data_IF_100267659232
#
_entry.id   IF_100267659232
#
_cell.length_a   1.000
_cell.length_b   1.000
_cell.length_c   1.000
_cell.angle_alpha   90.00
_cell.angle_beta   90.00
_cell.angle_gamma   90.00
#
_symmetry.space_group_name_H-M   'P 1'
#
loop_
_entity.id
_entity.type
_entity.pdbx_description
1 polymer ?
#
# COMPACT_ATOMS: atom_id res chain seq x y z
N UNK A 1 -0.23 19.55 -15.42
CA UNK A 1 -0.44 18.55 -14.93
C UNK A 1 -1.48 17.72 -14.19
N UNK A 2 -2.60 17.36 -14.22
CA UNK A 2 -3.64 17.20 -13.70
C UNK A 2 -2.94 15.73 -12.49
N UNK A 3 -3.72 15.94 -11.26
CA UNK A 3 -3.85 15.31 -10.18
C UNK A 3 -5.19 14.70 -9.96
N UNK A 4 -4.85 13.12 -9.89
CA UNK A 4 -5.96 12.20 -10.06
C UNK A 4 -6.24 11.53 -8.34
N UNK A 5 -7.26 12.20 -7.33
CA UNK A 5 -7.51 11.11 -6.60
C UNK A 5 -7.70 10.15 -6.91
N UNK A 6 -7.19 8.77 -6.36
CA UNK A 6 -8.10 7.48 -7.05
C UNK A 6 -8.06 6.60 -6.03
N UNK A 7 -8.50 6.81 -4.84
CA UNK A 7 -8.54 5.69 -3.60
C UNK A 7 -10.17 5.11 -3.57
N UNK A 8 -11.15 5.75 -4.45
CA UNK A 8 -12.31 4.54 -4.70
C UNK A 8 -12.26 4.32 -5.63
N UNK A 9 -11.04 4.08 -5.97
CA UNK A 9 -10.57 2.80 -7.32
C UNK A 9 -9.82 1.24 -6.32
N UNK A 10 -8.89 1.78 -5.48
CA UNK A 10 -8.60 0.50 -4.51
C UNK A 10 -9.45 0.08 -3.62
N UNK A 11 -9.36 -1.30 -4.00
CA UNK A 11 -9.74 -2.32 -2.84
C UNK A 11 -9.18 -2.75 -1.93
N UNK A 12 -9.82 -2.28 -0.43
CA UNK A 12 -9.09 -2.82 0.61
C UNK A 12 -9.82 -4.23 1.42
N UNK A 13 -8.36 -4.78 1.56
CA UNK A 13 -8.80 -6.22 1.67
C UNK A 13 -9.22 -6.42 3.18
N UNK A 14 -9.26 -5.53 3.80
CA UNK A 14 -9.33 -4.97 5.03
C UNK A 14 -10.08 -3.71 5.74
N UNK A 15 -10.71 -3.37 6.71
CA UNK A 15 -11.14 -2.19 7.19
C UNK A 15 -10.77 -1.00 6.60
N UNK A 16 -11.28 -0.48 5.60
CA UNK A 16 -10.43 1.18 5.25
C UNK A 16 -10.34 1.70 6.35
N UNK A 17 -9.16 2.23 6.62
CA UNK A 17 -8.47 3.49 7.15
C UNK A 17 -8.98 4.67 7.39
N UNK A 18 -8.95 5.48 8.37
CA UNK A 18 -9.62 6.68 7.95
C UNK A 18 -8.81 7.60 7.33
N UNK A 19 -7.07 7.48 7.69
CA UNK A 19 -6.02 8.51 6.66
C UNK A 19 -5.58 7.60 5.82
N UNK A 20 -6.00 7.71 4.81
CA UNK A 20 -5.55 6.63 3.87
C UNK A 20 -5.46 8.13 2.13
N UNK A 21 -4.21 8.16 1.33
CA UNK A 21 -4.41 8.61 0.13
C UNK A 21 -3.61 8.45 -0.92
N UNK A 22 -4.26 8.04 -2.00
CA UNK A 22 -4.01 7.50 -3.44
C UNK A 22 -3.85 8.78 -4.71
N UNK A 23 -2.92 9.36 -4.80
CA UNK A 23 -2.74 10.15 -5.88
C UNK A 23 -1.67 9.61 -6.99
N UNK A 24 -2.31 10.37 -7.80
CA UNK A 24 -1.49 9.96 -9.38
C UNK A 24 -1.43 11.51 -10.03
N UNK A 25 -0.47 11.92 -10.21
CA UNK A 25 -0.16 13.20 -10.77
C UNK A 25 0.83 12.94 -12.27
N UNK A 26 0.17 12.83 -13.37
CA UNK A 26 0.92 12.28 -14.46
C UNK A 26 1.30 11.01 -14.44
N UNK A 27 2.59 10.51 -14.07
CA UNK A 27 3.01 9.50 -14.06
C UNK A 27 3.42 8.75 -13.08
N UNK A 28 3.34 10.01 -11.84
CA UNK A 28 3.41 9.06 -10.61
C UNK A 28 2.57 9.52 -9.66
N UNK A 29 2.83 8.39 -8.96
CA UNK A 29 1.77 7.76 -7.72
C UNK A 29 2.32 7.84 -6.60
N UNK A 30 1.45 8.47 -5.53
CA UNK A 30 1.88 9.09 -4.47
C UNK A 30 1.13 8.18 -3.14
N UNK A 31 1.30 7.31 -2.26
CA UNK A 31 0.32 6.79 -1.31
C UNK A 31 1.15 7.09 -0.22
N UNK A 32 -0.02 7.49 1.07
CA UNK A 32 -0.19 7.18 2.03
C UNK A 32 -0.84 6.34 3.30
N UNK A 33 -0.83 5.21 3.85
CA UNK A 33 -1.74 4.50 4.18
C UNK A 33 -1.17 4.85 6.16
N UNK A 34 -2.19 4.92 6.30
CA UNK A 34 -1.91 5.10 7.85
C UNK A 34 -3.28 4.22 8.95
N UNK A 35 -3.26 2.82 8.57
CA UNK A 35 -3.92 1.68 9.45
C UNK A 35 -4.32 2.29 11.19
N UNK A 36 -5.63 1.78 11.27
CA UNK A 36 -6.26 1.56 12.23
C UNK A 36 -5.71 0.44 12.96
N UNK A 37 -5.60 0.70 14.31
CA UNK A 37 -5.16 -0.89 15.13
C UNK A 37 -6.68 -2.03 14.37
N UNK A 38 -5.79 -2.68 13.99
CA UNK A 38 -6.58 -3.90 13.20
C UNK A 38 -5.77 -5.04 13.47
N UNK A 39 -5.71 -6.22 13.03
CA UNK A 39 -5.31 -7.83 12.94
C UNK A 39 -5.08 -7.61 11.82
N UNK A 40 -3.49 -7.93 11.53
CA UNK A 40 -2.91 -8.24 10.07
C UNK A 40 -2.35 -9.02 10.14
N UNK A 41 -3.06 -10.24 9.41
CA UNK A 41 -2.68 -11.84 9.09
C UNK A 41 -0.94 -11.41 8.36
N UNK A 42 -0.28 -12.91 8.82
CA UNK A 42 0.85 -13.17 8.29
C UNK A 42 0.69 -12.85 7.02
N UNK A 43 1.45 -11.82 6.12
CA UNK A 43 1.44 -11.76 4.94
C UNK A 43 0.75 -11.16 3.86
N UNK A 44 -0.93 -11.10 4.80
CA UNK A 44 -1.59 -10.79 4.31
C UNK A 44 -2.05 -9.64 3.80
N UNK A 45 -2.93 -9.40 2.46
CA UNK A 45 -3.64 -8.46 1.58
C UNK A 45 -3.81 -7.37 2.39
N UNK A 46 -3.40 -6.17 1.76
CA UNK A 46 -3.73 -5.16 2.90
C UNK A 46 -4.71 -4.41 2.22
N UNK A 47 -4.16 -4.39 0.53
CA UNK A 47 -5.42 -3.49 -0.50
C UNK A 47 -4.81 -3.76 -1.80
N UNK A 48 -5.77 -3.27 -2.91
CA UNK A 48 -5.25 -3.92 -4.44
C UNK A 48 -5.34 -2.71 -5.01
N UNK A 49 -4.24 -2.39 -5.97
CA UNK A 49 -3.63 -1.31 -6.64
C UNK A 49 -4.56 -2.23 -7.77
N UNK A 50 -5.16 -0.96 -8.61
CA UNK A 50 -6.07 -1.32 -9.79
C UNK A 50 -4.93 -1.24 -10.92
N UNK A 51 -5.54 -1.67 -11.97
CA UNK A 51 -4.81 -1.73 -13.34
C UNK A 51 -5.01 -0.33 -13.32
N UNK A 52 -3.61 0.10 -13.95
CA UNK A 52 -3.51 1.61 -14.55
C UNK A 52 -2.78 2.76 -13.63
N UNK A 53 -2.76 1.80 -12.23
CA UNK A 53 -2.09 3.18 -11.23
C UNK A 53 -0.83 1.90 -10.74
N UNK A 54 -0.50 0.44 -11.18
CA UNK A 54 0.91 -0.26 -10.54
C UNK A 54 1.73 0.32 -11.25
N UNK A 55 3.17 -0.22 -10.21
CA UNK A 55 4.62 -0.09 -10.71
C UNK A 55 4.60 -0.11 -12.79
N UNK A 56 5.44 0.40 -12.69
CA UNK A 56 5.93 0.44 -14.44
C UNK A 56 7.21 -0.34 -13.95
N UNK A 57 7.49 -1.32 -14.30
CA UNK A 57 8.97 -1.97 -13.51
C UNK A 57 9.42 -3.72 -14.37
N UNK A 58 10.26 -4.36 -14.71
CA UNK A 58 10.03 -5.08 -14.72
C UNK A 58 10.40 -6.42 -13.39
N UNK A 59 10.41 -6.16 -12.83
CA UNK A 59 10.66 -6.54 -11.38
C UNK A 59 9.22 -7.16 -11.00
N UNK A 60 9.02 -7.87 -10.06
CA UNK A 60 7.44 -8.42 -10.27
C UNK A 60 6.89 -7.87 -8.50
N UNK A 61 8.14 -7.49 -8.12
CA UNK A 61 7.58 -6.75 -6.72
C UNK A 61 8.32 -5.00 -6.73
N UNK A 62 7.62 -4.31 -6.19
CA UNK A 62 8.40 -2.60 -5.43
C UNK A 62 8.25 -3.22 -3.66
N UNK A 63 8.78 -2.81 -2.99
CA UNK A 63 9.41 -2.81 -1.64
C UNK A 63 9.09 -1.69 -1.14
N UNK A 64 8.40 -1.16 0.01
CA UNK A 64 8.22 -0.24 0.71
C UNK A 64 8.91 -0.05 2.08
N UNK A 65 9.33 0.61 2.71
CA UNK A 65 9.48 0.52 4.51
C UNK A 65 8.25 1.07 5.35
N UNK A 66 7.64 0.77 5.83
CA UNK A 66 6.62 1.16 7.06
C UNK A 66 6.77 1.10 8.30
N UNK A 67 6.40 1.26 9.55
CA UNK A 67 6.25 1.59 10.93
C UNK A 67 4.68 0.23 11.15
N UNK A 68 5.23 -0.90 11.92
CA UNK A 68 3.95 -1.50 12.35
C UNK A 68 4.33 -1.36 13.77
N UNK A 69 3.33 -0.93 14.19
CA UNK A 69 2.77 -0.50 15.77
C UNK A 69 4.05 0.40 16.30
N UNK A 70 4.31 1.87 15.81
CA UNK A 70 5.23 2.46 15.63
C UNK A 70 6.78 2.37 16.36
N UNK A 71 7.13 1.21 16.36
CA UNK A 71 8.74 1.23 17.40
C UNK A 71 9.21 -0.05 15.87
N UNK A 72 8.67 -0.64 15.23
CA UNK A 72 8.83 -2.02 14.49
C UNK A 72 8.64 -1.60 12.87
N UNK A 73 9.94 -1.48 12.50
CA UNK A 73 10.38 -1.41 10.87
C UNK A 73 9.81 -2.55 10.04
N UNK A 74 9.16 -2.48 9.02
CA UNK A 74 8.07 -3.54 8.34
C UNK A 74 8.51 -3.13 6.73
N UNK A 75 9.11 -4.70 6.44
CA UNK A 75 8.85 -4.21 4.82
C UNK A 75 7.59 -4.59 4.17
N UNK A 76 7.20 -4.05 2.84
CA UNK A 76 6.07 -3.63 2.14
C UNK A 76 6.10 -4.16 1.19
N UNK A 77 5.39 -5.37 0.40
CA UNK A 77 5.52 -5.60 -1.22
C UNK A 77 4.31 -5.26 -1.50
N UNK A 78 4.70 -4.51 -3.28
CA UNK A 78 2.95 -4.57 -3.91
C UNK A 78 3.75 -4.86 -5.37
N UNK A 79 3.00 -5.84 -5.41
CA UNK A 79 3.01 -6.99 -6.52
C UNK A 79 3.12 -6.01 -7.77
N UNK A 80 3.57 -6.16 -8.83
CA UNK A 80 3.35 -5.21 -10.17
C UNK A 80 2.00 -5.81 -11.20
N UNK A 81 2.09 -7.42 -10.97
CA UNK A 81 1.08 -7.37 -11.72
C UNK A 81 -0.20 -7.70 -11.62
N UNK A 82 -0.37 -8.00 -10.20
CA UNK A 82 -1.54 -7.73 -8.91
C UNK A 82 -2.02 -6.86 -8.41
N UNK A 83 -1.11 -5.89 -8.13
CA UNK A 83 -1.65 -4.87 -7.42
C UNK A 83 -1.50 -4.96 -5.92
N UNK A 84 -1.50 -6.37 -5.68
CA UNK A 84 -2.08 -6.54 -3.92
C UNK A 84 -0.27 -6.07 -3.24
N UNK A 85 -0.64 -5.41 -2.13
CA UNK A 85 0.02 -4.75 -1.25
C UNK A 85 -0.32 -5.59 0.26
N UNK A 86 0.70 -6.25 0.57
CA UNK A 86 0.84 -6.97 1.93
C UNK A 86 2.25 -6.81 2.31
N UNK A 87 2.21 -6.65 4.01
CA UNK A 87 3.09 -6.63 4.98
C UNK A 87 4.25 -7.66 4.97
N UNK A 88 5.67 -7.73 5.19
CA UNK A 88 6.10 -8.93 5.89
C UNK A 88 5.96 -8.88 7.05
N UNK A 89 4.95 -9.39 7.79
CA UNK A 89 5.12 -9.17 9.06
C UNK A 89 4.59 -10.84 9.05
N UNK A 90 5.85 -11.73 10.41
CA UNK A 90 5.43 -12.97 10.63
C UNK A 90 3.96 -13.48 11.32
N UNK A 91 3.45 -12.85 12.28
CA UNK A 91 1.78 -12.89 12.80
C UNK A 91 1.42 -11.27 12.88
N UNK A 92 0.10 -11.31 12.66
CA UNK A 92 -0.74 -10.56 13.07
C UNK A 92 -1.05 -10.35 14.31
N UNK A 93 -1.57 -9.17 14.72
CA UNK A 93 -1.96 -8.50 16.28
C UNK A 93 -2.48 -7.45 15.77
N UNK A 94 -3.40 -6.78 17.27
CA UNK A 94 -4.50 -5.42 16.62
C UNK A 94 -3.11 -4.41 16.83
N UNK A 95 -2.74 -4.39 15.63
CA UNK A 95 -1.43 -2.86 15.82
C UNK A 95 -2.02 -1.90 14.43
N UNK A 96 -1.13 -0.94 14.28
CA UNK A 96 -1.22 -0.12 13.25
C UNK A 96 -0.03 -0.12 12.18
N UNK A 97 -0.69 0.19 11.08
CA UNK A 97 0.25 -0.19 9.91
C UNK A 97 0.60 1.38 9.43
N UNK A 98 1.85 1.79 9.26
CA UNK A 98 1.97 3.28 8.45
C UNK A 98 3.21 3.04 7.57
N UNK A 99 2.68 3.21 6.59
CA UNK A 99 3.70 3.23 5.07
C UNK A 99 3.11 4.37 4.27
N UNK A 100 4.50 4.81 3.60
CA UNK A 100 3.65 5.93 2.65
C UNK A 100 5.06 5.41 1.72
N UNK A 101 4.32 6.15 0.19
CA UNK A 101 5.49 5.86 -0.44
C UNK A 101 5.11 6.33 -2.01
N UNK A 102 5.76 6.13 -2.98
CA UNK A 102 5.90 6.55 -4.05
C UNK A 102 6.67 5.84 -5.40
N UNK A 103 5.87 6.04 -6.41
CA UNK A 103 6.41 5.04 -7.64
C UNK A 103 5.93 5.66 -8.97
N UNK A 104 6.84 5.24 -10.06
CA UNK A 104 6.23 5.94 -11.06
C UNK A 104 5.30 4.68 -11.91
N UNK A 105 4.22 5.12 -12.32
CA UNK A 105 3.41 4.06 -13.48
C UNK A 105 3.34 4.20 -14.90
N UNK A 106 2.44 4.09 -15.79
CA UNK A 106 2.02 4.19 -17.42
C UNK A 106 1.99 5.20 -17.43
#
# INVERSE_FOLDING_TARGET
MESEDFRNKVTFNIAAPANVTFRKTGNLVQFSYQGNNTTYGANATTFTIPVGYRPKTSANQVWFVGSYNADTVVQCSLNVSSGIFAPSIASGGNKRLYVAGSYFTD
#
